data_IF_113437733783
#
_entry.id   IF_113437733783
#
_cell.length_a   1.000
_cell.length_b   1.000
_cell.length_c   1.000
_cell.angle_alpha   90.00
_cell.angle_beta   90.00
_cell.angle_gamma   90.00
#
_symmetry.space_group_name_H-M   'P 1'
#
loop_
_entity.id
_entity.type
_entity.pdbx_description
1 polymer ?
#
# COMPACT_ATOMS: atom_id res chain seq x y z
N UNK A 1 -16.10 23.71 -4.15
CA UNK A 1 -14.79 22.86 -3.70
C UNK A 1 -14.49 22.03 -4.54
N UNK A 2 -15.14 21.64 -5.55
CA UNK A 2 -15.49 20.71 -7.01
C UNK A 2 -14.18 20.86 -8.45
N UNK A 3 -13.19 22.49 -8.15
CA UNK A 3 -12.06 22.24 -8.80
C UNK A 3 -10.95 22.00 -8.90
N UNK A 4 -10.81 21.59 -7.95
CA UNK A 4 -9.61 21.44 -6.85
C UNK A 4 -8.76 19.91 -6.69
N UNK A 5 -9.27 19.01 -7.20
CA UNK A 5 -8.79 17.69 -7.35
C UNK A 5 -7.89 17.18 -8.20
N UNK A 6 -8.16 17.19 -9.45
CA UNK A 6 -7.23 17.29 -10.44
C UNK A 6 -5.70 17.73 -10.47
N UNK A 7 -5.83 19.29 -9.92
CA UNK A 7 -4.67 19.82 -9.96
C UNK A 7 -3.88 19.13 -8.86
N UNK A 8 -4.58 18.53 -7.68
CA UNK A 8 -3.75 17.89 -6.80
C UNK A 8 -3.36 16.86 -6.82
N UNK A 9 -4.10 15.93 -7.94
CA UNK A 9 -3.78 14.66 -8.50
C UNK A 9 -2.58 14.35 -9.20
N UNK A 10 -2.89 15.65 -9.87
CA UNK A 10 -1.48 15.99 -11.11
C UNK A 10 -0.10 15.98 -11.07
N UNK A 11 -0.46 17.07 -9.90
CA UNK A 11 1.09 17.42 -9.27
C UNK A 11 1.31 16.58 -8.69
N UNK A 12 1.12 15.51 -7.68
CA UNK A 12 1.39 14.38 -6.70
C UNK A 12 2.01 13.31 -7.74
N UNK A 13 1.44 12.92 -8.83
CA UNK A 13 1.90 11.85 -9.96
C UNK A 13 3.02 12.54 -10.46
N UNK A 14 3.31 13.58 -10.91
CA UNK A 14 3.94 14.45 -11.82
C UNK A 14 5.46 14.20 -11.27
N UNK A 15 5.51 14.65 -9.73
CA UNK A 15 6.61 15.45 -9.28
C UNK A 15 6.97 14.72 -7.95
N UNK A 16 6.09 13.28 -7.52
CA UNK A 16 6.58 12.89 -6.37
C UNK A 16 6.09 11.30 -6.47
N UNK A 17 5.31 10.97 -7.33
CA UNK A 17 4.68 9.73 -7.07
C UNK A 17 5.35 8.62 -8.53
N UNK A 18 5.90 9.36 -9.49
CA UNK A 18 6.21 8.79 -10.77
C UNK A 18 6.90 7.47 -10.50
N UNK A 19 8.09 7.98 -9.97
CA UNK A 19 9.65 7.19 -9.18
C UNK A 19 8.43 5.84 -8.37
N UNK A 20 7.98 5.55 -7.56
CA UNK A 20 7.17 4.77 -7.09
C UNK A 20 6.26 3.75 -7.86
N UNK A 21 5.35 4.43 -8.70
CA UNK A 21 4.55 3.95 -9.93
C UNK A 21 5.73 3.28 -10.62
N UNK A 22 6.95 3.61 -11.34
CA UNK A 22 8.03 2.97 -11.91
C UNK A 22 8.38 1.76 -11.40
N UNK A 23 8.62 1.81 -10.31
CA UNK A 23 9.60 0.69 -8.90
C UNK A 23 8.35 -0.25 -8.99
N UNK A 24 6.97 0.04 -9.01
CA UNK A 24 5.86 -1.17 -9.06
C UNK A 24 5.86 -1.60 -10.21
N UNK A 25 5.53 -0.92 -11.59
CA UNK A 25 5.84 -1.32 -12.74
C UNK A 25 6.92 -2.63 -13.04
N UNK A 26 8.37 -1.76 -12.53
CA UNK A 26 9.30 -2.60 -12.94
C UNK A 26 8.66 -3.86 -12.26
N UNK A 27 8.87 -4.27 -10.40
CA UNK A 27 8.84 -4.69 -9.72
C UNK A 27 7.19 -6.17 -9.83
N UNK A 28 6.50 -5.83 -10.81
CA UNK A 28 5.52 -6.94 -11.33
C UNK A 28 5.79 -7.27 -12.43
N UNK A 29 6.51 -6.48 -13.64
CA UNK A 29 7.49 -6.84 -14.69
C UNK A 29 8.27 -8.09 -14.40
N UNK A 30 9.00 -7.90 -13.77
CA UNK A 30 10.29 -8.85 -12.74
C UNK A 30 9.79 -10.10 -12.45
N UNK A 31 8.53 -10.42 -11.98
CA UNK A 31 7.68 -11.67 -11.31
C UNK A 31 7.92 -12.92 -12.04
N UNK A 32 7.97 -12.52 -13.88
CA UNK A 32 7.78 -14.70 -14.84
C UNK A 32 9.45 -14.86 -14.82
N UNK A 33 10.37 -13.73 -14.07
CA UNK A 33 11.56 -13.70 -14.00
C UNK A 33 11.64 -14.73 -12.72
N UNK A 34 11.88 -14.39 -11.75
CA UNK A 34 12.13 -14.71 -10.31
C UNK A 34 10.86 -15.59 -9.73
N UNK A 35 9.84 -15.96 -9.97
CA UNK A 35 8.61 -16.65 -9.69
C UNK A 35 8.10 -17.58 -10.48
N UNK A 36 8.25 -16.97 -11.76
CA UNK A 36 7.49 -17.92 -12.51
C UNK A 36 6.07 -17.94 -12.93
N UNK A 37 5.07 -17.33 -13.66
CA UNK A 37 3.40 -16.94 -13.51
C UNK A 37 2.75 -18.00 -14.64
N UNK A 38 3.21 -18.98 -15.05
CA UNK A 38 2.96 -19.40 -16.34
C UNK A 38 2.46 -20.98 -15.49
N UNK A 39 1.05 -21.28 -15.87
CA UNK A 39 0.35 -23.05 -15.94
C UNK A 39 0.89 -22.96 -14.15
N UNK A 40 0.81 -22.16 -13.26
CA UNK A 40 0.60 -22.41 -11.94
C UNK A 40 -0.45 -23.01 -11.03
N UNK A 41 -0.49 -23.96 -10.07
CA UNK A 41 -1.58 -24.22 -9.48
C UNK A 41 -2.09 -23.48 -8.24
N UNK A 42 -3.14 -23.51 -7.93
CA UNK A 42 -4.05 -22.29 -6.91
C UNK A 42 -3.15 -21.86 -5.39
N UNK A 43 -2.44 -23.49 -5.01
CA UNK A 43 -1.69 -22.71 -4.09
C UNK A 43 -0.25 -21.84 -4.64
N UNK A 44 0.30 -22.24 -5.61
CA UNK A 44 1.44 -21.44 -6.19
C UNK A 44 0.95 -19.84 -6.88
N UNK A 45 -0.21 -20.35 -7.27
CA UNK A 45 -0.48 -18.53 -7.68
C UNK A 45 -1.12 -17.66 -6.31
N UNK A 46 -1.15 -17.93 -5.16
CA UNK A 46 -2.10 -17.58 -4.25
C UNK A 46 -0.25 -17.11 -3.38
N UNK A 47 0.59 -18.08 -3.64
CA UNK A 47 2.06 -17.83 -3.52
C UNK A 47 2.87 -16.64 -4.11
N UNK A 48 2.43 -16.60 -5.09
CA UNK A 48 3.03 -15.35 -6.03
C UNK A 48 2.53 -13.97 -5.42
N UNK A 49 1.54 -14.11 -4.93
CA UNK A 49 0.67 -13.52 -5.01
C UNK A 49 0.48 -12.08 -3.38
N UNK A 50 0.92 -13.62 -2.99
CA UNK A 50 0.91 -13.01 -1.13
C UNK A 50 2.25 -12.52 -0.96
N UNK A 51 3.06 -13.34 -1.51
CA UNK A 51 4.52 -13.00 -1.20
C UNK A 51 4.96 -12.23 -2.32
N UNK A 52 5.03 -12.11 -3.36
CA UNK A 52 5.46 -11.14 -4.30
C UNK A 52 4.83 -9.93 -4.49
N UNK A 53 3.36 -10.19 -4.60
CA UNK A 53 2.67 -9.12 -4.90
C UNK A 53 2.44 -7.99 -4.27
N UNK A 54 2.14 -8.64 -2.58
CA UNK A 54 2.38 -7.81 -1.78
C UNK A 54 3.05 -7.27 -0.97
N UNK A 55 4.23 -7.12 -1.53
CA UNK A 55 5.20 -5.84 -1.41
C UNK A 55 4.81 -4.83 -2.45
N UNK A 56 4.02 -4.94 -3.37
CA UNK A 56 3.44 -3.56 -4.08
C UNK A 56 2.78 -2.49 -3.08
N UNK A 57 2.17 -3.23 -2.38
CA UNK A 57 0.93 -2.32 -1.09
C UNK A 57 2.00 -1.44 -0.34
N UNK A 58 3.41 -1.70 0.08
CA UNK A 58 4.65 -1.32 0.43
C UNK A 58 5.36 0.04 0.03
N UNK A 59 5.66 -0.43 -1.58
CA UNK A 59 5.70 0.45 -2.33
C UNK A 59 4.92 1.55 -3.25
N UNK A 60 3.64 1.14 -3.07
CA UNK A 60 2.77 2.50 -3.32
C UNK A 60 2.44 3.23 -2.41
N UNK A 61 1.84 2.68 -0.78
CA UNK A 61 1.27 3.48 -0.06
C UNK A 61 1.88 4.12 0.79
N UNK A 62 3.10 3.45 1.12
CA UNK A 62 4.21 4.28 1.93
C UNK A 62 4.24 5.56 1.92
N UNK A 63 4.53 5.88 0.78
CA UNK A 63 5.15 7.32 0.16
C UNK A 63 4.00 8.51 0.27
N UNK A 64 2.93 8.13 1.09
CA UNK A 64 1.61 9.32 1.60
C UNK A 64 1.95 10.67 1.06
N UNK A 65 2.60 10.76 2.72
CA UNK A 65 3.08 11.98 3.35
C UNK A 65 4.77 12.80 2.78
N UNK A 66 5.27 11.73 1.54
CA UNK A 66 6.83 12.37 1.12
C UNK A 66 6.51 13.99 0.94
N UNK A 67 5.57 14.30 0.07
CA UNK A 67 5.70 15.69 -0.31
C UNK A 67 5.61 16.47 0.90
N UNK A 68 5.19 16.08 2.01
CA UNK A 68 5.05 17.29 3.17
C UNK A 68 6.22 16.96 4.10
N UNK A 69 7.07 15.98 3.74
CA UNK A 69 8.71 15.96 4.12
C UNK A 69 9.21 17.28 3.86
N UNK A 70 9.43 17.79 3.36
CA UNK A 70 9.64 19.28 2.39
C UNK A 70 9.21 20.06 3.05
N UNK A 71 9.47 21.32 4.43
CA UNK A 71 8.80 22.06 5.09
C UNK A 71 7.95 23.51 4.29
N UNK A 72 8.95 23.96 3.47
CA UNK A 72 8.65 25.00 2.42
C UNK A 72 7.42 24.71 1.75
N UNK A 73 7.34 23.37 0.94
CA UNK A 73 6.26 22.66 0.46
C UNK A 73 4.87 22.77 1.20
N UNK A 74 5.07 21.88 2.36
CA UNK A 74 4.08 22.06 3.40
C UNK A 74 3.73 23.16 3.59
N UNK A 75 4.20 23.96 4.08
CA UNK A 75 3.67 25.58 4.85
C UNK A 75 2.87 26.31 3.46
N UNK A 76 3.75 26.05 2.37
CA UNK A 76 2.98 26.68 1.23
C UNK A 76 1.55 25.83 1.03
N UNK A 77 1.40 24.92 1.04
CA UNK A 77 0.38 24.17 1.13
C UNK A 77 -0.82 24.31 2.21
N UNK A 78 -0.45 24.25 3.34
CA UNK A 78 -1.06 24.26 4.68
C UNK A 78 -1.52 25.86 4.77
N UNK A 79 -0.90 26.81 4.37
CA UNK A 79 -1.18 28.16 4.03
C UNK A 79 -2.78 28.50 2.80
N UNK A 80 -2.72 27.78 2.58
CA UNK A 80 -4.63 27.28 1.42
C UNK A 80 -5.41 27.27 2.41
N UNK A 81 -6.69 27.38 2.32
CA UNK A 81 -7.92 27.42 2.93
C UNK A 81 -8.30 25.85 3.06
N UNK A 82 -7.27 24.92 2.07
CA UNK A 82 -7.71 23.72 2.40
C UNK A 82 -7.03 22.56 3.22
N UNK A 83 -7.66 22.26 4.02
CA UNK A 83 -7.28 21.28 4.78
C UNK A 83 -6.54 19.87 4.46
N UNK A 84 -5.37 20.00 5.05
CA UNK A 84 -4.36 18.86 4.97
C UNK A 84 -5.03 17.51 5.15
N UNK A 85 -5.81 16.92 6.03
CA UNK A 85 -6.71 15.77 5.87
C UNK A 85 -7.35 15.47 4.38
N UNK A 86 -7.85 16.42 4.11
CA UNK A 86 -8.36 16.54 2.39
C UNK A 86 -7.65 16.14 1.32
N UNK A 87 -6.23 16.57 1.66
CA UNK A 87 -5.26 16.35 0.47
C UNK A 87 -4.89 15.29 0.57
N UNK A 88 -4.20 14.50 1.70
CA UNK A 88 -3.95 13.13 2.49
C UNK A 88 -4.96 12.25 2.08
N UNK A 89 -6.33 12.65 1.94
CA UNK A 89 -7.57 11.78 1.81
C UNK A 89 -7.84 11.72 -0.03
N UNK A 90 -7.15 12.45 -0.48
CA UNK A 90 -7.21 12.49 -2.39
C UNK A 90 -5.95 11.70 -2.75
N UNK A 91 -4.91 11.95 -1.77
CA UNK A 91 -3.20 11.35 -2.43
C UNK A 91 -3.93 9.83 -1.96
N UNK A 92 -4.30 9.06 -0.60
CA UNK A 92 -4.70 7.47 -0.49
C UNK A 92 -5.76 7.08 -1.20
N UNK A 93 -6.67 7.85 -1.92
CA UNK A 93 -7.42 7.29 -3.11
C UNK A 93 -6.75 6.92 -4.20
N UNK A 94 -6.12 8.06 -4.17
CA UNK A 94 -5.01 7.77 -5.80
C UNK A 94 -4.14 6.47 -5.67
N UNK A 95 -3.76 6.24 -4.78
CA UNK A 95 -2.72 5.14 -4.44
C UNK A 95 -3.61 3.61 -4.17
N UNK A 96 -4.60 3.81 -3.53
CA UNK A 96 -5.77 2.66 -3.58
C UNK A 96 -5.81 2.52 -4.99
N UNK A 97 -6.46 3.55 -5.69
CA UNK A 97 -6.81 2.88 -7.24
C UNK A 97 -5.85 2.51 -7.92
N UNK A 98 -4.49 3.05 -7.82
CA UNK A 98 -3.63 2.72 -8.54
C UNK A 98 -2.94 1.13 -8.00
N UNK A 99 -2.99 1.15 -6.76
CA UNK A 99 -2.54 -0.36 -6.58
C UNK A 99 -3.83 -1.54 -7.03
N UNK A 100 -4.96 -1.01 -6.76
CA UNK A 100 -6.10 -1.85 -7.32
C UNK A 100 -6.04 -2.04 -8.94
N UNK A 101 -5.59 -1.19 -10.27
CA UNK A 101 -5.20 -1.13 -11.21
C UNK A 101 -4.30 -2.10 -11.26
N UNK A 102 -3.26 -2.26 -10.60
CA UNK A 102 -1.91 -3.19 -10.43
C UNK A 102 -2.24 -4.30 -10.47
N UNK A 103 -3.18 -4.85 -8.93
CA UNK A 103 -3.57 -6.07 -8.99
C UNK A 103 -4.50 -6.82 -9.96
N UNK A 104 -5.06 -6.04 -10.42
CA UNK A 104 -6.11 -6.58 -11.53
C UNK A 104 -5.16 -6.87 -12.74
N UNK A 105 -4.32 -5.84 -13.20
CA UNK A 105 -3.26 -6.00 -14.44
C UNK A 105 -2.49 -7.46 -14.14
N UNK A 106 -1.78 -7.46 -12.90
CA UNK A 106 -1.22 -8.88 -12.67
C UNK A 106 -1.98 -9.97 -12.16
N UNK A 107 -3.09 -10.19 -11.74
CA UNK A 107 -4.23 -11.14 -12.16
C UNK A 107 -4.55 -11.57 -13.61
N UNK A 108 -4.90 -10.56 -14.07
CA UNK A 108 -5.47 -10.71 -15.68
C UNK A 108 -4.09 -11.56 -16.44
N UNK A 109 -2.70 -11.00 -16.19
CA UNK A 109 -1.67 -11.49 -16.94
C UNK A 109 -1.79 -13.13 -16.41
N UNK A 110 -1.63 -12.90 -14.85
CA UNK A 110 -1.26 -15.08 -14.78
C UNK A 110 -2.74 -15.42 -15.07
N UNK A 111 -3.84 -14.91 -15.05
CA UNK A 111 -4.96 -15.78 -16.05
C UNK A 111 -4.34 -15.98 -17.40
N UNK A 112 -4.02 -15.19 -18.23
CA UNK A 112 -3.09 -15.54 -19.59
C UNK A 112 -2.48 -16.47 -19.74
N UNK A 113 -1.56 -16.33 -18.43
CA UNK A 113 -0.44 -17.48 -18.30
C UNK A 113 -0.94 -18.63 -17.79
N UNK A 114 -2.45 -19.17 -18.10
CA UNK A 114 -3.04 -20.54 -17.68
C UNK A 114 -2.67 -20.82 -16.24
N UNK A 115 -2.84 -19.96 -15.11
CA UNK A 115 -2.65 -20.28 -13.93
C UNK A 115 -4.08 -20.40 -13.50
N UNK A 116 -4.05 -21.63 -12.61
CA UNK A 116 -5.57 -21.22 -12.22
C UNK A 116 -6.12 -20.69 -10.91
N UNK A 117 -6.08 -19.96 -11.20
CA UNK A 117 -6.69 -18.35 -9.59
C UNK A 117 -8.39 -18.48 -10.35
N UNK A 118 -8.91 -17.47 -9.00
CA UNK A 118 -9.89 -17.09 -8.84
C UNK A 118 -9.82 -15.69 -8.84
N UNK A 119 -9.83 -14.41 -9.72
CA UNK A 119 -9.65 -13.68 -9.72
C UNK A 119 -10.34 -12.53 -8.65
N UNK A 120 -11.27 -12.88 -8.37
CA UNK A 120 -11.93 -12.31 -6.66
C UNK A 120 -11.95 -12.28 -5.44
N UNK A 121 -11.20 -13.85 -5.34
CA UNK A 121 -11.21 -14.40 -4.05
C UNK A 121 -9.70 -13.91 -4.17
N UNK A 122 -8.61 -14.00 -5.17
CA UNK A 122 -7.41 -13.50 -4.87
C UNK A 122 -6.92 -12.00 -5.04
N UNK A 123 -8.00 -11.41 -5.32
CA UNK A 123 -7.86 -9.62 -5.67
C UNK A 123 -8.10 -9.80 -4.26
N UNK A 124 -9.33 -10.03 -3.74
CA UNK A 124 -9.63 -9.49 -1.93
C UNK A 124 -8.52 -9.71 -0.89
N UNK A 125 -8.22 -11.04 -1.01
CA UNK A 125 -6.70 -11.48 -0.17
C UNK A 125 -5.49 -10.80 -0.19
N UNK A 126 -4.97 -10.74 -1.92
CA UNK A 126 -4.13 -9.59 -1.89
C UNK A 126 -3.91 -8.69 -1.62
N UNK A 127 -5.26 -8.12 -1.51
CA UNK A 127 -5.64 -6.41 -1.88
C UNK A 127 -5.28 -6.16 -0.01
N UNK A 128 -6.53 -7.43 0.69
CA UNK A 128 -5.97 -6.96 2.49
C UNK A 128 -4.63 -6.95 2.38
N UNK A 129 -3.72 -7.92 2.12
CA UNK A 129 -2.25 -7.86 2.50
C UNK A 129 -1.50 -6.58 2.31
N UNK A 130 -1.74 -6.11 1.04
CA UNK A 130 -1.37 -4.54 0.11
C UNK A 130 -1.52 -4.04 1.17
N UNK A 131 -2.69 -3.85 2.03
CA UNK A 131 -3.29 -2.52 2.40
C UNK A 131 -3.06 -2.42 4.23
N UNK A 132 -2.71 -3.80 4.28
CA UNK A 132 -2.17 -4.45 5.80
C UNK A 132 -0.81 -3.78 6.06
N UNK A 133 0.20 -4.00 4.88
CA UNK A 133 1.41 -3.75 5.02
C UNK A 133 1.61 -2.25 4.50
N UNK A 134 0.91 -1.93 3.51
CA UNK A 134 0.80 0.16 3.27
C UNK A 134 0.49 1.00 4.30
N UNK A 135 -0.71 0.38 5.02
CA UNK A 135 -1.20 0.74 6.26
C UNK A 135 0.07 0.86 7.41
N UNK A 136 0.63 -0.21 7.99
CA UNK A 136 1.46 -0.21 8.56
C UNK A 136 2.85 0.92 8.32
N UNK A 137 3.33 0.92 7.22
CA UNK A 137 4.49 2.27 6.58
C UNK A 137 3.71 3.41 6.75
N UNK A 138 2.46 3.81 6.20
CA UNK A 138 1.87 5.03 6.32
C UNK A 138 1.52 5.41 8.10
N UNK A 139 0.94 4.48 8.53
CA UNK A 139 1.18 4.72 10.01
C UNK A 139 2.54 5.30 10.98
N UNK A 140 3.55 4.50 10.45
CA UNK A 140 4.98 4.78 10.99
C UNK A 140 5.92 6.37 10.59
N UNK A 141 5.38 6.33 8.96
CA UNK A 141 5.49 7.87 8.43
C UNK A 141 5.22 8.84 8.91
N UNK A 142 3.64 8.60 9.20
CA UNK A 142 3.00 9.81 10.37
C UNK A 142 3.17 10.17 11.43
N UNK A 143 4.06 9.42 11.92
CA UNK A 143 4.72 9.25 13.38
C UNK A 143 6.13 9.79 13.33
N UNK A 144 7.04 9.02 12.44
CA UNK A 144 8.90 9.20 12.35
C UNK A 144 8.77 10.67 11.80
N UNK A 145 8.33 10.85 10.83
CA UNK A 145 8.60 11.63 9.49
C UNK A 145 9.29 11.23 8.59
N UNK A 146 9.95 9.96 8.96
CA UNK A 146 10.99 9.41 8.44
C UNK A 146 10.70 8.37 7.32
N UNK A 147 10.92 8.36 5.80
CA UNK A 147 10.25 7.73 4.90
C UNK A 147 11.16 6.19 4.56
N UNK A 148 12.59 6.40 5.15
CA UNK A 148 13.38 5.02 5.51
C UNK A 148 12.83 4.25 6.46
N UNK A 149 12.65 4.49 7.62
CA UNK A 149 11.62 4.04 8.70
C UNK A 149 10.19 3.64 8.28
N UNK A 150 9.53 4.03 7.99
CA UNK A 150 8.16 4.00 6.94
C UNK A 150 8.31 2.71 6.35
N UNK A 151 9.13 2.49 5.60
CA UNK A 151 9.76 1.62 4.22
C UNK A 151 10.08 0.25 5.28
N UNK A 152 11.12 0.01 6.26
CA UNK A 152 11.63 -1.08 6.83
C UNK A 152 10.48 -1.78 8.22
N UNK A 153 9.96 -0.84 8.62
CA UNK A 153 9.07 -1.55 9.57
C UNK A 153 8.25 -2.77 8.65
N UNK A 154 7.07 -2.52 7.94
CA UNK A 154 6.19 -3.44 6.81
C UNK A 154 6.92 -4.34 6.52
N UNK A 155 8.55 -4.13 6.11
CA UNK A 155 9.76 -4.91 5.58
C UNK A 155 9.63 -6.29 6.56
N UNK A 156 10.37 -5.72 7.65
CA UNK A 156 10.11 -6.36 9.00
C UNK A 156 9.15 -7.51 9.36
N UNK A 157 8.07 -6.89 9.10
CA UNK A 157 7.11 -7.60 9.30
C UNK A 157 6.64 -8.56 8.76
N UNK A 158 7.28 -8.50 7.25
CA UNK A 158 6.61 -9.42 5.81
C UNK A 158 7.62 -9.99 6.06
N UNK A 159 9.32 -10.02 6.85
CA UNK A 159 9.86 -11.42 6.83
C UNK A 159 9.78 -12.06 8.27
N UNK A 160 9.44 -11.41 9.01
CA UNK A 160 8.91 -11.72 10.36
C UNK A 160 7.98 -13.41 9.88
N UNK A 161 7.31 -13.13 9.02
CA UNK A 161 5.69 -13.79 8.63
C UNK A 161 6.38 -15.24 7.89
N UNK A 162 7.64 -15.36 7.36
CA UNK A 162 8.45 -17.02 6.88
C UNK A 162 8.46 -17.43 8.08
N UNK A 163 8.98 -17.17 9.54
CA UNK A 163 8.80 -18.10 10.39
C UNK A 163 7.60 -18.05 11.56
N UNK A 164 6.49 -17.19 11.16
CA UNK A 164 6.05 -16.60 12.41
C UNK A 164 4.79 -17.36 12.08
N UNK A 165 4.11 -18.23 11.01
CA UNK A 165 2.92 -19.11 10.94
C UNK A 165 2.24 -19.94 12.18
N UNK A 166 2.83 -20.12 13.19
CA UNK A 166 2.07 -20.57 14.46
C UNK A 166 2.06 -19.23 15.73
N UNK A 167 2.57 -18.11 15.26
CA UNK A 167 2.17 -16.77 16.52
C UNK A 167 1.02 -15.99 15.88
N UNK A 168 1.44 -15.73 14.18
CA UNK A 168 0.63 -14.60 14.12
C UNK A 168 -1.19 -14.61 13.48
N UNK A 169 -1.42 -15.92 14.08
CA UNK A 169 -3.05 -16.05 14.00
C UNK A 169 -3.34 -15.41 12.69
N UNK A 170 -4.43 -14.96 12.58
CA UNK A 170 -5.71 -14.28 11.82
C UNK A 170 -4.35 -12.72 11.12
N UNK A 171 -3.55 -12.59 11.41
CA UNK A 171 -2.54 -11.46 11.12
C UNK A 171 -1.37 -12.24 9.93
N UNK A 172 -1.64 -13.23 10.13
CA UNK A 172 -0.72 -14.31 9.17
C UNK A 172 -0.88 -13.78 7.23
N UNK A 173 0.29 -13.17 6.96
CA UNK A 173 0.32 -12.58 5.50
C UNK A 173 -0.07 -13.51 4.55
N UNK A 174 0.25 -15.05 4.82
CA UNK A 174 0.84 -16.02 3.58
C UNK A 174 -0.26 -17.31 3.91
N UNK A 175 -1.97 -17.03 4.47
CA UNK A 175 -2.62 -17.79 4.57
C UNK A 175 -3.42 -18.56 3.32
N UNK A 176 -3.52 -18.07 2.12
CA UNK A 176 -4.01 -18.98 1.20
C UNK A 176 -3.08 -19.55 0.45
N UNK A 177 -1.54 -19.22 0.50
CA UNK A 177 -0.52 -20.28 -0.10
C UNK A 177 -1.11 -21.66 0.65
N UNK A 178 -1.27 -21.10 2.20
CA UNK A 178 -1.20 -22.29 2.86
C UNK A 178 -2.54 -23.18 3.16
N UNK A 179 -3.73 -23.11 2.44
CA UNK A 179 -4.70 -23.34 1.52
C UNK A 179 -5.89 -23.14 2.52
N UNK A 180 -5.59 -21.76 3.18
CA UNK A 180 -6.24 -20.86 4.02
C UNK A 180 -7.54 -19.99 3.19
N UNK A 181 -8.89 -19.57 3.45
CA UNK A 181 -9.72 -18.73 2.55
C UNK A 181 -9.41 -17.58 2.54
N UNK A 182 -9.94 -16.68 1.95
CA UNK A 182 -9.76 -15.40 1.75
C UNK A 182 -10.34 -14.73 2.66
N UNK A 183 -11.48 -14.54 3.08
CA UNK A 183 -12.17 -14.65 4.66
C UNK A 183 -11.28 -14.20 5.84
N UNK A 184 -10.23 -15.28 5.84
CA UNK A 184 -9.68 -15.14 7.10
C UNK A 184 -8.71 -13.86 7.10
N UNK A 185 -8.60 -12.79 5.67
CA UNK A 185 -7.93 -11.61 5.76
C UNK A 185 -8.65 -11.12 5.74
N UNK A 186 -10.05 -11.00 6.16
CA UNK A 186 -10.75 -9.59 6.51
C UNK A 186 -10.30 -8.56 8.14
N UNK A 187 -9.68 -9.52 8.82
CA UNK A 187 -8.80 -8.71 9.90
C UNK A 187 -7.64 -8.49 9.32
N UNK A 188 -6.75 -8.48 8.11
CA UNK A 188 -5.63 -8.04 7.56
C UNK A 188 -6.27 -6.48 7.05
N UNK A 189 -7.45 -6.83 6.57
CA UNK A 189 -8.01 -5.69 5.81
C UNK A 189 -8.13 -4.72 7.08
N UNK A 190 -9.23 -5.16 7.95
CA UNK A 190 -9.30 -4.00 8.95
C UNK A 190 -8.34 -3.75 9.53
N UNK A 191 -7.67 -3.76 10.14
CA UNK A 191 -6.25 -3.69 10.60
C UNK A 191 -5.65 -2.92 9.42
N UNK A 192 -5.53 -2.93 8.80
CA UNK A 192 -4.61 -2.06 7.36
C UNK A 192 -5.27 -0.75 7.49
N UNK A 193 -6.91 -0.94 6.99
CA UNK A 193 -7.66 0.40 7.08
C UNK A 193 -7.19 1.11 8.53
N UNK A 194 -7.27 0.32 9.60
CA UNK A 194 -7.05 1.08 11.12
C UNK A 194 -5.84 1.70 11.05
N UNK A 195 -4.63 1.33 10.39
CA UNK A 195 -3.02 1.84 10.54
C UNK A 195 -3.34 2.72 9.93
N UNK A 196 -4.22 3.05 8.58
CA UNK A 196 -4.07 4.28 7.63
C UNK A 196 -4.52 5.30 8.42
N UNK A 197 -5.68 5.12 8.91
CA UNK A 197 -6.76 6.06 9.77
C UNK A 197 -5.77 6.88 10.74
N UNK A 198 -5.42 6.01 11.77
CA UNK A 198 -4.81 6.20 12.88
C UNK A 198 -3.65 7.22 12.18
N UNK A 199 -2.46 6.82 11.23
CA UNK A 199 -1.29 7.38 10.66
C UNK A 199 -1.92 8.73 10.29
N UNK A 200 -3.02 9.01 9.23
CA UNK A 200 -3.75 10.23 9.01
C UNK A 200 -3.85 11.39 10.19
N UNK A 201 -4.82 10.63 11.33
CA UNK A 201 -4.82 11.76 12.08
C UNK A 201 -4.22 12.34 12.75
N UNK A 202 -3.11 11.13 13.16
CA UNK A 202 -1.64 11.67 14.17
C UNK A 202 -1.19 12.42 13.12
N UNK A 203 -0.45 12.30 11.75
CA UNK A 203 -0.19 13.44 10.80
C UNK A 203 -0.47 14.69 10.97
N UNK A 204 -2.30 15.01 10.98
CA UNK A 204 -2.86 16.10 10.43
C UNK A 204 -2.81 16.68 12.09
N UNK A 205 -3.18 15.68 13.19
CA UNK A 205 -2.72 16.55 14.90
C UNK A 205 -1.54 17.02 14.78
N UNK A 206 -0.37 16.34 14.49
CA UNK A 206 1.27 17.22 14.96
C UNK A 206 1.09 18.47 13.53
N UNK A 207 0.64 18.35 12.46
CA UNK A 207 0.53 20.15 11.66
C UNK A 207 -0.12 20.81 12.27
N UNK A 208 -1.17 20.33 12.92
CA UNK A 208 -1.90 21.89 13.53
C UNK A 208 -1.33 21.99 15.05
N UNK A 209 -0.26 21.41 15.55
CA UNK A 209 0.44 21.84 16.93
C UNK A 209 1.41 22.93 16.12
N UNK A 210 2.08 22.66 15.13
CA UNK A 210 3.46 22.93 14.49
C UNK A 210 2.89 24.65 14.44
N UNK A 211 1.36 24.60 13.58
CA UNK A 211 1.56 25.99 13.20
C UNK A 211 0.65 26.96 14.12
N UNK A 212 0.25 26.31 15.70
CA UNK A 212 0.30 26.96 16.64
C UNK A 212 1.19 27.33 17.48
N UNK A 213 2.25 27.44 16.93
CA UNK A 213 3.79 27.67 17.74
C UNK A 213 4.50 28.70 17.17
N UNK A 214 4.00 29.23 16.48
CA UNK A 214 4.52 30.12 15.37
C UNK A 214 3.40 31.60 15.32
#
# INVERSE_FOLDING_TARGET
MEGKFFPIVKEYLKHHYAGHVLAAFLFCAAAPLIMGIEALNPQQSAQVLEMYFSIVGIVLLVPLFMPDQNRDIRDVVASRETPMLYIHSIRLVTELVLLAVFLLIFLFWMRWGECQISIWENFVGTFANCLFLGGLGICFFGISDNLPVAYMIPMFYYIANYGGRKHLGSFYLFSMMAGGNAQEKIWLAAGGVLLIFLGICWRDKAQVKIFKRD
#
